data_IF_379986229644
#
_entry.id   IF_379986229644
#
_cell.length_a   1.000
_cell.length_b   1.000
_cell.length_c   1.000
_cell.angle_alpha   90.00
_cell.angle_beta   90.00
_cell.angle_gamma   90.00
#
_symmetry.space_group_name_H-M   'P 1'
#
loop_
_entity.id
_entity.type
_entity.pdbx_description
1 polymer ?
#
# COMPACT_ATOMS: atom_id res chain seq x y z
N UNK A 1 42.08 -41.98 -28.73
CA UNK A 1 40.72 -41.43 -28.99
C UNK A 1 40.51 -40.28 -28.21
N UNK A 2 40.57 -39.23 -28.92
CA UNK A 2 40.35 -37.75 -28.51
C UNK A 2 38.68 -37.59 -28.20
N UNK A 3 38.31 -37.22 -26.76
CA UNK A 3 36.37 -37.11 -27.20
C UNK A 3 36.25 -35.78 -27.19
N UNK A 4 35.00 -35.77 -27.67
CA UNK A 4 34.37 -34.91 -28.23
C UNK A 4 34.32 -33.54 -26.91
N UNK A 5 34.87 -32.18 -27.18
CA UNK A 5 35.09 -31.27 -26.83
C UNK A 5 33.11 -30.80 -26.53
N UNK A 6 33.20 -30.63 -25.13
CA UNK A 6 31.75 -30.46 -24.58
C UNK A 6 31.57 -28.76 -24.75
N UNK A 7 29.98 -29.62 -25.15
CA UNK A 7 29.18 -27.29 -25.57
C UNK A 7 29.91 -26.78 -24.41
N UNK A 8 30.89 -25.77 -24.54
CA UNK A 8 30.59 -24.69 -23.59
C UNK A 8 30.03 -23.37 -24.04
N UNK A 9 29.04 -23.10 -23.69
CA UNK A 9 28.17 -21.28 -23.62
C UNK A 9 28.81 -20.93 -22.49
N UNK A 10 29.27 -19.82 -22.35
CA UNK A 10 29.09 -18.55 -21.86
C UNK A 10 28.01 -17.73 -21.22
N UNK A 11 26.98 -18.12 -21.99
CA UNK A 11 25.40 -16.96 -22.14
C UNK A 11 24.49 -17.96 -22.09
N UNK A 12 24.11 -18.00 -20.45
CA UNK A 12 22.64 -18.23 -20.25
C UNK A 12 21.45 -17.41 -20.72
N UNK A 13 20.80 -17.41 -21.57
CA UNK A 13 19.55 -16.72 -22.45
C UNK A 13 18.65 -17.22 -21.32
N UNK A 14 17.79 -16.51 -20.59
CA UNK A 14 16.44 -17.03 -19.93
C UNK A 14 15.44 -17.08 -20.97
N UNK A 15 14.81 -18.57 -21.43
CA UNK A 15 13.04 -17.94 -22.22
C UNK A 15 12.02 -17.04 -21.07
N UNK A 16 11.41 -16.32 -21.70
CA UNK A 16 10.63 -15.02 -21.26
C UNK A 16 9.25 -16.01 -21.80
N UNK A 17 8.68 -15.92 -20.50
CA UNK A 17 7.10 -17.02 -20.57
C UNK A 17 6.25 -15.28 -20.63
N UNK A 18 5.19 -15.71 -20.95
CA UNK A 18 3.69 -14.50 -20.47
C UNK A 18 3.54 -15.38 -18.92
N UNK A 19 3.07 -14.46 -18.12
CA UNK A 19 2.24 -14.84 -16.90
C UNK A 19 1.29 -14.98 -17.14
N UNK A 20 0.95 -15.84 -17.03
CA UNK A 20 -0.54 -16.40 -17.44
C UNK A 20 -1.17 -17.18 -15.83
N UNK A 21 -2.79 -16.95 -15.45
CA UNK A 21 -3.20 -17.64 -14.75
C UNK A 21 -4.31 -18.39 -15.05
N UNK A 22 -4.96 -19.65 -14.42
CA UNK A 22 -5.73 -20.88 -14.47
C UNK A 22 -6.90 -20.17 -13.99
N UNK A 23 -8.15 -20.10 -14.69
CA UNK A 23 -9.27 -19.97 -14.56
C UNK A 23 -9.87 -20.85 -14.96
N UNK A 24 -11.10 -21.67 -14.72
CA UNK A 24 -12.23 -22.69 -15.13
C UNK A 24 -11.18 -23.52 -16.51
N UNK A 25 -10.31 -24.16 -16.09
CA UNK A 25 -9.47 -24.99 -16.24
C UNK A 25 -8.79 -24.21 -17.99
N UNK A 26 -8.75 -23.14 -18.28
CA UNK A 26 -7.65 -22.34 -19.16
C UNK A 26 -7.00 -21.88 -18.84
N UNK A 27 -6.35 -21.20 -19.71
CA UNK A 27 -5.17 -20.63 -19.33
C UNK A 27 -5.64 -18.78 -19.70
N UNK A 28 -5.25 -18.20 -18.96
CA UNK A 28 -5.81 -16.64 -18.85
C UNK A 28 -4.88 -15.61 -18.50
N UNK A 29 -4.57 -14.45 -18.94
CA UNK A 29 -3.25 -13.39 -18.93
C UNK A 29 -3.59 -12.96 -17.90
N UNK A 30 -2.73 -13.01 -16.74
CA UNK A 30 -2.43 -12.21 -15.56
C UNK A 30 -2.53 -10.60 -15.70
N UNK A 31 -3.97 -10.38 -15.10
CA UNK A 31 -4.03 -8.58 -15.80
C UNK A 31 -2.61 -7.68 -14.88
N UNK A 32 -1.74 -6.35 -15.55
CA UNK A 32 -0.73 -6.25 -14.76
C UNK A 32 -1.65 -5.21 -13.23
N UNK A 33 -0.52 -5.17 -12.45
CA UNK A 33 -1.07 -4.53 -11.01
C UNK A 33 -1.51 -3.16 -11.31
N UNK A 34 -2.61 -2.92 -10.49
CA UNK A 34 -2.82 -1.73 -10.57
C UNK A 34 -1.78 -0.67 -9.98
N UNK A 35 -1.94 0.50 -10.21
CA UNK A 35 -0.46 1.36 -10.12
C UNK A 35 -0.48 1.72 -8.83
N UNK A 36 0.88 1.48 -8.16
CA UNK A 36 1.04 1.31 -6.61
C UNK A 36 1.39 2.81 -6.39
N UNK A 37 0.65 3.23 -5.02
CA UNK A 37 1.30 4.30 -4.50
C UNK A 37 1.92 3.93 -3.35
N UNK A 38 3.04 4.89 -3.25
CA UNK A 38 3.17 5.07 -1.54
C UNK A 38 2.47 5.86 -0.33
N UNK A 39 1.65 4.74 0.17
CA UNK A 39 0.74 5.29 1.11
C UNK A 39 1.21 6.30 1.83
N UNK A 40 2.61 6.38 2.33
CA UNK A 40 3.30 7.21 3.51
C UNK A 40 3.17 8.85 3.08
N UNK A 41 3.07 8.30 1.66
CA UNK A 41 3.37 9.85 0.50
C UNK A 41 2.19 10.00 0.75
N UNK A 42 0.97 9.66 0.24
CA UNK A 42 -0.31 9.94 -0.03
C UNK A 42 -1.63 10.44 0.99
N UNK A 43 -0.76 9.25 1.99
CA UNK A 43 -1.91 8.84 3.16
C UNK A 43 -1.54 10.30 4.12
N UNK A 44 -3.02 11.26 4.71
CA UNK A 44 -2.98 11.88 5.48
C UNK A 44 -3.01 11.61 7.32
N UNK A 45 -2.92 9.91 6.91
CA UNK A 45 -3.63 9.07 8.11
C UNK A 45 -1.74 8.82 9.08
N UNK A 46 -1.65 9.03 9.94
CA UNK A 46 -0.50 8.95 10.87
C UNK A 46 -0.52 7.32 11.12
N UNK A 47 0.23 6.78 11.71
CA UNK A 47 0.85 5.90 12.58
C UNK A 47 -0.49 5.33 13.73
N UNK A 48 -0.73 7.00 14.17
CA UNK A 48 -1.60 7.14 15.32
C UNK A 48 -3.15 7.34 15.04
N UNK A 49 -3.25 7.12 13.87
CA UNK A 49 -4.61 6.81 13.54
C UNK A 49 -5.06 8.19 13.01
N UNK A 50 -4.22 9.83 13.33
CA UNK A 50 -4.43 10.89 13.53
C UNK A 50 -4.74 11.13 12.17
N UNK A 51 -5.68 11.96 11.43
CA UNK A 51 -5.27 12.82 10.16
C UNK A 51 -4.11 14.03 10.20
N UNK A 52 -3.56 14.04 9.30
CA UNK A 52 -2.71 15.35 9.34
C UNK A 52 -3.08 16.45 9.02
N UNK A 53 -3.65 17.35 9.13
CA UNK A 53 -4.44 18.46 8.58
C UNK A 53 -3.42 19.05 7.33
N UNK A 54 -4.73 19.26 5.74
CA UNK A 54 -3.67 19.36 4.73
C UNK A 54 -3.63 21.22 4.68
N UNK A 55 -2.21 20.91 4.79
CA UNK A 55 -1.62 22.63 5.32
C UNK A 55 -1.95 22.97 3.74
N UNK A 56 -3.11 23.86 3.59
CA UNK A 56 -2.64 24.99 2.42
C UNK A 56 -1.20 25.14 2.15
N UNK A 57 -0.97 24.73 0.72
CA UNK A 57 0.92 25.79 0.63
C UNK A 57 0.86 27.47 0.23
N UNK A 58 0.22 27.63 1.27
CA UNK A 58 0.55 29.39 1.48
C UNK A 58 1.80 29.04 2.17
N UNK A 59 2.74 29.17 1.71
CA UNK A 59 4.33 29.92 1.46
C UNK A 59 3.88 30.95 2.88
N UNK A 60 4.16 31.10 4.03
CA UNK A 60 4.08 32.13 5.28
C UNK A 60 4.99 31.56 6.15
N UNK A 61 6.27 32.15 5.88
CA UNK A 61 7.42 32.59 5.95
C UNK A 61 7.36 33.16 7.82
N UNK A 62 7.41 32.15 8.82
CA UNK A 62 8.17 32.79 10.09
C UNK A 62 7.98 31.49 10.75
N UNK A 63 8.82 31.95 12.40
CA UNK A 63 8.68 30.35 13.43
C UNK A 63 8.28 31.12 14.35
N UNK A 64 7.34 30.32 15.15
CA UNK A 64 7.02 30.67 16.36
C UNK A 64 6.69 28.87 17.22
N UNK A 65 7.49 28.47 18.44
CA UNK A 65 7.46 27.78 19.31
C UNK A 65 6.20 28.07 20.30
N UNK A 66 5.05 27.19 20.28
CA UNK A 66 4.88 26.96 21.33
C UNK A 66 3.90 25.65 21.83
N UNK A 67 4.74 25.63 22.92
CA UNK A 67 5.04 24.42 23.85
C UNK A 67 3.22 24.41 24.00
N UNK A 68 2.86 23.20 24.31
CA UNK A 68 1.68 22.16 24.60
C UNK A 68 0.73 22.75 25.65
N UNK A 69 -0.12 22.75 25.35
CA UNK A 69 -1.29 22.69 26.33
C UNK A 69 -2.50 21.89 25.75
N UNK A 70 -2.36 20.51 26.30
CA UNK A 70 -2.90 19.69 26.19
C UNK A 70 -4.33 19.48 27.30
N UNK A 71 -5.08 20.79 26.48
CA UNK A 71 -6.55 20.28 27.06
C UNK A 71 -7.37 19.07 26.82
N UNK A 72 -7.97 18.22 27.13
CA UNK A 72 -8.40 17.27 27.30
C UNK A 72 -10.01 17.79 26.99
N UNK A 73 -10.41 17.35 25.21
CA UNK A 73 -11.81 17.47 25.66
C UNK A 73 -13.05 16.36 26.20
N UNK A 74 -12.92 16.20 27.52
CA UNK A 74 -14.44 15.39 28.25
C UNK A 74 -14.85 14.23 27.20
N UNK A 75 -15.21 13.16 27.82
CA UNK A 75 -16.26 12.17 27.16
C UNK A 75 -17.34 12.36 26.79
N UNK A 76 -17.92 12.54 25.07
CA UNK A 76 -19.71 12.87 25.38
C UNK A 76 -20.11 11.01 24.55
N UNK A 77 -20.35 10.43 25.66
CA UNK A 77 -21.08 9.24 24.68
C UNK A 77 -22.37 9.65 24.79
N UNK A 78 -22.91 9.28 23.17
CA UNK A 78 -24.29 9.87 22.56
C UNK A 78 -24.33 8.71 21.64
N UNK A 79 -24.34 7.37 21.50
CA UNK A 79 -25.75 6.67 21.20
C UNK A 79 -25.98 7.08 19.65
N UNK A 80 -25.75 6.05 18.88
CA UNK A 80 -26.80 5.94 18.00
C UNK A 80 -26.67 4.21 18.06
N UNK A 81 -27.49 4.08 18.90
CA UNK A 81 -28.48 3.13 18.06
C UNK A 81 -28.49 2.60 16.48
N UNK A 82 -28.57 1.47 15.86
CA UNK A 82 -29.52 0.76 15.86
C UNK A 82 -28.65 -0.33 14.58
N UNK A 83 -29.28 -1.84 14.72
CA UNK A 83 -29.10 -3.19 13.59
C UNK A 83 -27.70 -4.11 14.69
N UNK A 84 -28.36 -5.14 15.16
CA UNK A 84 -29.77 -6.03 14.50
C UNK A 84 -29.56 -7.39 15.67
N UNK A 85 -30.42 -8.13 16.15
CA UNK A 85 -30.37 -9.43 16.58
C UNK A 85 -30.19 -9.94 15.70
N UNK A 86 -29.60 -11.23 16.48
CA UNK A 86 -29.46 -12.47 15.71
C UNK A 86 -29.14 -13.36 16.85
N UNK A 87 -29.74 -14.06 17.39
CA UNK A 87 -30.31 -15.48 18.36
C UNK A 87 -29.12 -16.69 17.40
N UNK A 88 -28.34 -17.11 18.45
CA UNK A 88 -27.56 -18.41 18.03
C UNK A 88 -27.27 -18.86 19.20
#
# INVERSE_FOLDING_TARGET
MSGSVPYTSNKAIPYKYNATMIEDGREVLIPPLPSVVNIAKVSRVMRSGRLVPAMSSKKVDAPINRHVQMENPVVNSELNKDIGQSSG
#
